data_IF_860341677757
#
_entry.id   IF_860341677757
#
_cell.length_a   1.000
_cell.length_b   1.000
_cell.length_c   1.000
_cell.angle_alpha   90.00
_cell.angle_beta   90.00
_cell.angle_gamma   90.00
#
_symmetry.space_group_name_H-M   'P 1'
#
loop_
_entity.id
_entity.type
_entity.pdbx_description
1 polymer ?
#
# COMPACT_ATOMS: atom_id res chain seq x y z
N UNK A 1 -33.26 30.58 30.49
CA UNK A 1 -31.63 30.15 29.41
C UNK A 1 -31.86 28.74 29.21
N UNK A 2 -32.40 28.03 28.55
CA UNK A 2 -32.70 26.06 28.66
C UNK A 2 -31.06 26.06 27.93
N UNK A 3 -30.36 25.17 28.18
CA UNK A 3 -29.29 24.79 27.31
C UNK A 3 -29.93 23.71 26.94
N UNK A 4 -29.81 23.52 25.57
CA UNK A 4 -30.17 22.28 24.80
C UNK A 4 -28.60 21.91 24.25
N UNK A 5 -28.49 20.94 24.81
CA UNK A 5 -27.32 19.79 24.87
C UNK A 5 -27.36 19.28 23.92
N UNK A 6 -27.12 19.56 22.37
CA UNK A 6 -26.98 18.51 21.14
C UNK A 6 -26.32 17.51 21.19
N UNK A 7 -26.89 16.02 21.75
CA UNK A 7 -26.55 14.84 21.76
C UNK A 7 -26.06 14.71 20.36
N UNK A 8 -24.56 14.70 19.79
CA UNK A 8 -23.71 14.59 18.38
C UNK A 8 -23.61 12.95 18.78
N UNK A 9 -24.97 12.17 17.95
CA UNK A 9 -24.96 10.62 17.48
C UNK A 9 -22.95 10.54 16.95
N UNK A 10 -22.50 10.22 17.67
CA UNK A 10 -21.16 9.26 16.68
C UNK A 10 -21.49 8.24 16.15
N UNK A 11 -21.79 8.05 14.54
CA UNK A 11 -22.07 6.66 14.07
C UNK A 11 -20.97 6.31 13.44
N UNK A 12 -20.04 5.09 14.34
CA UNK A 12 -18.88 4.52 14.02
C UNK A 12 -19.54 3.09 13.16
N UNK A 13 -19.03 3.80 11.77
CA UNK A 13 -18.62 2.37 10.73
C UNK A 13 -18.00 1.40 11.45
N UNK A 14 -17.68 0.71 12.34
CA UNK A 14 -16.35 -0.32 12.36
C UNK A 14 -17.35 -1.53 11.21
N UNK A 15 -16.77 -2.04 10.01
CA UNK A 15 -16.91 -2.99 9.31
C UNK A 15 -15.90 -3.95 9.63
N UNK A 16 -16.35 -4.53 10.83
CA UNK A 16 -16.09 -5.71 11.56
C UNK A 16 -16.27 -7.15 10.45
N UNK A 17 -15.61 -7.41 9.42
CA UNK A 17 -15.13 -8.21 8.46
C UNK A 17 -14.49 -9.45 9.73
N UNK A 18 -15.39 -10.26 10.28
CA UNK A 18 -15.12 -12.02 10.27
C UNK A 18 -14.93 -12.13 9.13
N UNK A 19 -13.50 -13.02 9.24
CA UNK A 19 -13.47 -13.47 7.66
C UNK A 19 -13.37 -15.51 8.16
N UNK A 20 -14.04 -16.17 8.04
CA UNK A 20 -13.50 -17.50 7.82
C UNK A 20 -12.42 -17.73 7.17
N UNK A 21 -11.19 -18.39 7.33
CA UNK A 21 -10.32 -18.37 7.05
C UNK A 21 -10.25 -20.19 5.86
N UNK A 22 -10.69 -19.40 4.64
CA UNK A 22 -10.12 -20.44 3.45
C UNK A 22 -9.05 -19.71 2.68
N UNK A 23 -7.87 -20.54 2.45
CA UNK A 23 -6.75 -19.60 1.27
C UNK A 23 -7.21 -19.47 0.27
N UNK A 24 -7.51 -17.83 0.66
CA UNK A 24 -7.49 -16.82 -0.59
C UNK A 24 -6.16 -15.56 -0.55
N UNK A 25 -5.87 -15.62 -1.65
CA UNK A 25 -5.54 -14.28 -1.57
C UNK A 25 -5.76 -13.31 -1.32
N UNK A 26 -4.98 -12.64 0.20
CA UNK A 26 -5.42 -11.10 0.79
C UNK A 26 -5.73 -10.44 -0.45
N UNK A 27 -6.83 -9.95 -0.27
CA UNK A 27 -7.14 -9.37 -1.40
C UNK A 27 -6.67 -7.82 -0.52
N UNK A 28 -6.45 -6.69 -1.33
CA UNK A 28 -6.02 -5.55 -1.14
C UNK A 28 -6.98 -4.48 -1.40
N UNK A 29 -8.18 -5.34 -1.63
CA UNK A 29 -9.50 -4.36 -1.94
C UNK A 29 -10.30 -5.27 -1.34
N UNK A 30 -11.69 -4.50 -0.99
CA UNK A 30 -12.79 -5.17 -0.42
C UNK A 30 -13.68 -4.72 -1.61
N UNK A 31 -14.70 -5.74 -1.80
CA UNK A 31 -16.15 -5.39 -2.57
C UNK A 31 -17.15 -4.25 -1.85
N UNK A 32 -17.77 -3.36 -2.16
CA UNK A 32 -18.63 -2.92 -1.44
C UNK A 32 -20.06 -3.14 -2.04
N UNK A 33 -21.17 -3.18 -1.69
CA UNK A 33 -22.30 -3.32 -1.60
C UNK A 33 -23.00 -1.61 -2.18
N UNK A 34 -24.01 -1.78 -2.60
CA UNK A 34 -24.73 -0.40 -3.20
C UNK A 34 -25.04 0.46 -2.36
N UNK A 35 -25.41 -0.23 -1.13
CA UNK A 35 -26.18 0.41 0.09
C UNK A 35 -24.74 0.98 0.86
N UNK A 36 -23.71 0.97 1.02
CA UNK A 36 -22.45 1.07 1.64
C UNK A 36 -21.69 2.23 0.73
N UNK A 37 -22.05 2.14 -0.44
CA UNK A 37 -21.34 3.29 -1.69
C UNK A 37 -22.86 4.51 -1.71
N UNK A 38 -24.32 4.11 -1.48
CA UNK A 38 -24.85 5.34 -0.63
C UNK A 38 -24.70 5.72 0.95
N UNK A 39 -24.29 5.25 1.64
CA UNK A 39 -23.73 6.09 2.58
C UNK A 39 -22.82 6.66 2.73
N UNK A 40 -21.69 5.91 1.51
CA UNK A 40 -20.49 6.93 1.20
C UNK A 40 -20.89 8.33 0.97
N UNK A 41 -21.72 8.25 -0.01
CA UNK A 41 -21.92 9.66 -0.43
C UNK A 41 -22.88 10.38 0.27
N UNK A 42 -23.26 10.08 1.36
CA UNK A 42 -24.05 10.71 2.32
C UNK A 42 -22.72 11.88 3.10
N UNK A 43 -22.16 11.06 3.51
CA UNK A 43 -20.87 12.23 4.11
C UNK A 43 -19.34 12.58 3.37
N UNK A 44 -19.48 11.88 1.95
CA UNK A 44 -18.33 11.85 1.10
C UNK A 44 -18.52 12.58 -0.27
N UNK A 45 -17.85 13.57 -0.77
CA UNK A 45 -18.07 13.60 -2.12
C UNK A 45 -16.72 12.84 -3.03
N UNK A 46 -16.83 12.42 -4.10
CA UNK A 46 -16.21 11.21 -4.80
C UNK A 46 -16.01 12.27 -6.37
N UNK A 47 -14.26 12.63 -5.77
CA UNK A 47 -13.41 13.30 -6.54
C UNK A 47 -12.63 11.90 -7.53
N UNK A 48 -12.81 12.46 -8.74
CA UNK A 48 -13.01 11.17 -9.94
C UNK A 48 -11.53 11.19 -10.46
N UNK A 49 -10.40 10.67 -9.63
CA UNK A 49 -8.78 10.39 -9.90
C UNK A 49 -8.53 9.34 -10.93
N UNK A 50 -9.27 8.87 -11.80
CA UNK A 50 -9.21 7.98 -12.71
C UNK A 50 -10.17 7.82 -13.57
N UNK A 51 -10.47 8.47 -15.11
CA UNK A 51 -11.43 7.76 -15.35
C UNK A 51 -10.94 7.42 -17.27
N UNK A 52 -10.75 6.05 -16.89
CA UNK A 52 -10.18 5.57 -18.04
C UNK A 52 -10.70 3.95 -18.65
N UNK A 53 -11.46 4.13 -20.12
CA UNK A 53 -12.37 3.30 -20.56
C UNK A 53 -13.42 2.86 -20.05
N UNK A 54 -13.65 1.42 -19.10
CA UNK A 54 -15.01 1.13 -18.40
C UNK A 54 -15.26 1.19 -17.03
N UNK A 55 -13.56 1.69 -16.50
CA UNK A 55 -13.87 2.21 -14.84
C UNK A 55 -13.21 3.39 -14.57
N UNK A 56 -13.55 3.49 -13.45
CA UNK A 56 -13.50 5.30 -12.40
C UNK A 56 -13.18 4.73 -11.37
N UNK A 57 -11.54 5.40 -10.56
CA UNK A 57 -11.62 5.08 -9.53
C UNK A 57 -12.23 6.83 -8.88
N UNK A 58 -12.43 6.78 -7.45
CA UNK A 58 -12.73 7.81 -6.73
C UNK A 58 -11.99 7.99 -5.10
N UNK A 59 -11.62 9.39 -5.30
CA UNK A 59 -10.63 9.34 -3.93
C UNK A 59 -12.11 10.20 -3.25
N UNK A 60 -12.47 9.85 -1.74
CA UNK A 60 -13.26 9.84 -1.14
C UNK A 60 -13.01 11.41 -0.09
N UNK A 61 -13.38 12.61 -0.66
CA UNK A 61 -13.63 13.91 0.21
C UNK A 61 -14.38 14.34 1.37
N UNK A 62 -14.70 14.47 2.54
CA UNK A 62 -15.04 14.39 3.37
C UNK A 62 -15.98 15.98 2.82
N UNK A 63 -17.20 16.28 3.01
CA UNK A 63 -18.72 16.70 3.02
C UNK A 63 -18.15 18.10 4.03
N UNK A 64 -18.24 18.71 3.40
CA UNK A 64 -18.26 19.99 4.29
C UNK A 64 -19.10 20.40 5.28
N UNK A 65 -18.63 20.38 6.29
CA UNK A 65 -19.96 21.03 7.60
C UNK A 65 -20.69 19.12 7.92
N UNK A 66 -20.14 18.35 7.55
CA UNK A 66 -20.11 16.68 8.30
C UNK A 66 -18.96 16.10 9.02
N UNK A 67 -19.60 16.12 10.52
CA UNK A 67 -18.57 15.50 11.32
C UNK A 67 -18.49 14.20 10.86
N UNK A 68 -17.35 13.35 10.16
CA UNK A 68 -17.04 12.29 10.31
C UNK A 68 -16.08 11.70 10.91
N UNK A 69 -15.92 10.99 11.76
CA UNK A 69 -15.32 10.19 12.76
C UNK A 69 -14.62 9.00 12.15
N UNK A 70 -13.70 9.38 11.26
CA UNK A 70 -12.90 8.27 10.55
C UNK A 70 -11.26 8.24 10.90
N UNK A 71 -10.35 7.35 10.23
CA UNK A 71 -8.91 7.09 10.00
C UNK A 71 -8.54 8.03 9.04
N UNK A 72 -7.60 8.80 9.06
CA UNK A 72 -7.09 10.09 7.94
C UNK A 72 -6.79 9.60 6.65
N UNK A 73 -6.64 8.21 6.04
CA UNK A 73 -6.50 7.65 5.22
C UNK A 73 -8.38 7.18 4.39
N UNK A 74 -8.63 7.98 3.63
CA UNK A 74 -10.04 7.94 2.97
C UNK A 74 -9.73 6.97 2.01
N UNK A 75 -10.17 5.34 1.95
CA UNK A 75 -10.13 4.98 1.16
C UNK A 75 -10.26 5.23 -0.42
N UNK A 76 -9.13 4.74 -1.24
CA UNK A 76 -9.87 4.86 -2.80
C UNK A 76 -10.87 3.91 -3.22
N UNK A 77 -11.98 4.12 -4.00
CA UNK A 77 -13.22 3.72 -4.54
C UNK A 77 -12.70 3.12 -5.91
N UNK A 78 -12.72 2.32 -6.54
CA UNK A 78 -12.72 2.07 -7.55
C UNK A 78 -14.09 1.32 -8.22
N UNK A 79 -14.96 1.53 -9.14
CA UNK A 79 -16.21 1.45 -9.67
C UNK A 79 -15.76 0.59 -11.07
N UNK A 80 -15.93 -0.57 -11.38
CA UNK A 80 -15.72 -1.63 -12.65
C UNK A 80 -17.26 -1.78 -12.59
N UNK A 81 -17.63 -2.15 -13.96
CA UNK A 81 -18.65 -2.79 -14.98
C UNK A 81 -18.24 -4.20 -15.15
N UNK A 82 -19.19 -4.90 -14.38
CA UNK A 82 -19.62 -6.44 -14.46
C UNK A 82 -20.57 -7.05 -14.80
N UNK A 83 -20.45 -7.04 -16.29
CA UNK A 83 -21.81 -7.33 -17.67
C UNK A 83 -22.16 -5.79 -17.31
N UNK A 84 -23.47 -5.85 -17.45
CA UNK A 84 -24.26 -4.36 -17.37
C UNK A 84 -24.75 -3.82 -16.20
N UNK A 85 -24.05 -4.55 -14.83
CA UNK A 85 -24.01 -4.19 -13.62
C UNK A 85 -22.51 -3.50 -13.16
N UNK A 86 -22.47 -2.49 -12.16
CA UNK A 86 -21.50 -1.94 -11.44
C UNK A 86 -21.35 -2.41 -9.89
N UNK A 87 -19.56 -2.63 -10.33
CA UNK A 87 -19.37 -2.90 -8.85
C UNK A 87 -18.32 -1.97 -8.21
N UNK A 88 -18.62 -1.99 -7.01
CA UNK A 88 -17.43 -1.06 -6.26
C UNK A 88 -16.88 -1.66 -5.30
N UNK A 89 -15.40 -1.28 -5.48
CA UNK A 89 -14.32 -2.21 -4.51
C UNK A 89 -13.63 -1.24 -3.94
N UNK A 90 -13.18 -0.85 -2.27
CA UNK A 90 -12.46 -0.52 -1.94
C UNK A 90 -11.01 -0.83 -1.57
N UNK A 91 -10.27 0.09 -2.15
CA UNK A 91 -8.54 -0.09 -1.95
C UNK A 91 -8.31 -0.17 -0.52
N UNK A 92 -7.27 -0.66 -0.16
CA UNK A 92 -6.22 -0.77 1.22
C UNK A 92 -5.73 0.51 1.38
N UNK A 93 -5.64 1.02 2.25
CA UNK A 93 -4.98 2.42 2.46
C UNK A 93 -3.63 2.14 2.16
N UNK A 94 -3.04 1.87 1.59
CA UNK A 94 -1.16 1.11 1.19
C UNK A 94 -1.64 1.46 0.07
N UNK A 95 -2.56 1.19 -0.99
CA UNK A 95 -2.73 1.19 -2.15
C UNK A 95 -2.62 2.74 -2.99
N UNK A 96 -2.56 2.38 -3.84
CA UNK A 96 -2.06 3.53 -4.98
C UNK A 96 -1.67 3.05 -6.23
N UNK A 97 -2.20 4.02 -7.29
CA UNK A 97 -2.21 4.24 -8.92
C UNK A 97 -0.57 4.49 -9.51
N UNK A 98 0.01 3.42 -9.85
CA UNK A 98 1.61 4.00 -10.56
C UNK A 98 0.87 4.61 -11.65
N UNK A 99 -0.01 4.24 -12.28
CA UNK A 99 -0.68 4.85 -13.74
C UNK A 99 -2.41 4.58 -13.90
N UNK A 100 -2.73 4.78 -14.82
CA UNK A 100 -4.17 4.29 -15.13
C UNK A 100 -4.73 3.16 -15.05
N UNK A 101 -3.69 1.94 -15.59
CA UNK A 101 -4.08 0.40 -15.43
C UNK A 101 -3.50 -0.40 -14.08
N UNK A 102 -2.70 0.44 -13.69
CA UNK A 102 -1.58 -0.48 -12.37
C UNK A 102 -1.61 0.12 -10.94
N UNK A 103 -1.93 -0.84 -10.62
CA UNK A 103 -1.91 -0.27 -8.87
C UNK A 103 -0.73 -0.97 -8.60
N UNK A 104 -0.54 -0.10 -7.04
CA UNK A 104 1.12 -0.31 -6.26
C UNK A 104 0.03 -0.74 -4.75
N UNK A 105 0.42 -1.88 -4.25
CA UNK A 105 0.06 -1.99 -2.76
C UNK A 105 1.71 -2.79 -1.96
N UNK A 106 1.69 -1.12 -1.40
CA UNK A 106 2.59 -1.41 -0.71
C UNK A 106 2.35 -2.25 0.46
N UNK A 107 3.23 -2.75 0.83
CA UNK A 107 3.01 -3.83 1.59
C UNK A 107 3.90 -3.70 3.29
N UNK A 108 5.15 -4.05 3.62
CA UNK A 108 5.93 -4.36 4.74
C UNK A 108 6.79 -2.52 4.63
N UNK A 109 6.56 -2.10 5.17
CA UNK A 109 7.22 -0.86 5.41
C UNK A 109 8.77 -1.42 6.49
N UNK A 110 9.81 -1.39 5.91
CA UNK A 110 10.87 -1.60 6.79
C UNK A 110 11.37 -0.36 7.54
N UNK A 111 11.30 -0.32 8.75
CA UNK A 111 10.83 0.75 9.44
C UNK A 111 11.99 1.35 9.78
N UNK A 112 12.40 2.13 9.19
CA UNK A 112 13.48 3.21 8.85
C UNK A 112 13.72 4.48 10.55
N UNK A 113 14.38 4.64 10.83
CA UNK A 113 14.95 4.89 11.97
C UNK A 113 14.78 6.70 11.58
N UNK A 114 14.22 7.70 12.35
CA UNK A 114 13.82 8.99 11.77
C UNK A 114 15.03 9.74 11.64
N UNK A 115 15.89 9.96 12.19
CA UNK A 115 17.22 10.34 11.65
C UNK A 115 17.88 9.79 10.70
N UNK A 116 17.81 8.62 10.29
CA UNK A 116 18.63 8.10 8.59
C UNK A 116 18.07 8.57 7.67
N UNK A 117 19.07 9.28 7.07
CA UNK A 117 19.57 10.17 6.29
C UNK A 117 20.71 9.76 5.15
N UNK A 118 19.80 8.40 4.53
CA UNK A 118 21.07 7.50 3.65
C UNK A 118 20.38 7.04 2.60
N UNK A 119 19.73 7.29 1.51
CA UNK A 119 20.13 8.87 0.41
C UNK A 119 18.55 8.78 0.11
N UNK A 120 17.63 9.75 -0.04
CA UNK A 120 16.26 10.03 -0.04
C UNK A 120 15.12 9.26 -0.90
N UNK A 121 15.65 8.09 -1.47
CA UNK A 121 14.64 7.69 -1.98
C UNK A 121 14.33 5.91 -1.72
N UNK A 122 15.68 5.47 -1.56
CA UNK A 122 16.17 3.92 -0.80
C UNK A 122 15.96 3.18 0.60
N UNK A 123 16.07 1.89 0.37
CA UNK A 123 16.54 1.29 2.36
C UNK A 123 17.80 0.35 1.38
N UNK A 124 18.76 0.95 2.53
CA UNK A 124 19.60 -0.01 2.65
C UNK A 124 19.30 -0.92 3.83
N UNK A 125 20.06 -2.36 3.98
CA UNK A 125 19.81 -3.36 5.43
C UNK A 125 20.57 -4.32 5.33
N UNK A 126 21.24 -4.89 6.46
CA UNK A 126 21.46 -5.82 6.43
C UNK A 126 20.75 -7.12 6.57
N UNK A 127 20.75 -7.99 5.95
CA UNK A 127 20.18 -9.32 5.89
C UNK A 127 20.92 -10.74 6.79
N UNK A 128 20.52 -11.18 7.81
CA UNK A 128 20.92 -12.59 8.15
C UNK A 128 19.88 -13.56 7.55
N UNK A 129 19.64 -14.17 6.65
CA UNK A 129 18.70 -15.04 6.27
C UNK A 129 18.57 -16.17 7.12
N UNK A 130 17.53 -16.70 7.23
CA UNK A 130 17.26 -17.67 8.46
C UNK A 130 15.97 -18.06 7.65
N UNK A 131 15.80 -19.64 7.23
CA UNK A 131 14.66 -20.19 6.74
C UNK A 131 13.43 -20.16 7.10
N UNK A 132 13.01 -19.76 8.65
CA UNK A 132 11.66 -19.24 8.96
C UNK A 132 11.47 -17.68 8.80
N UNK A 133 12.50 -17.23 9.43
CA UNK A 133 12.22 -15.78 9.73
C UNK A 133 13.55 -14.99 9.73
N UNK A 134 13.81 -14.03 8.32
CA UNK A 134 14.96 -12.78 7.78
C UNK A 134 14.86 -12.44 9.06
N UNK A 135 16.21 -12.15 9.73
CA UNK A 135 16.28 -11.07 10.54
C UNK A 135 17.28 -10.22 9.64
N UNK A 136 16.28 -8.57 9.92
CA UNK A 136 16.66 -7.25 8.91
C UNK A 136 17.03 -6.49 9.59
N UNK A 137 17.97 -5.74 9.58
CA UNK A 137 18.46 -4.79 9.90
C UNK A 137 18.31 -3.56 9.05
N UNK A 138 17.78 -2.44 9.20
CA UNK A 138 17.32 -1.55 8.38
C UNK A 138 18.19 -0.37 8.56
N UNK A 139 18.50 0.49 7.94
CA UNK A 139 19.14 1.66 7.46
C UNK A 139 20.62 1.09 7.78
N UNK A 140 21.01 -0.02 8.07
CA UNK A 140 22.80 -0.45 7.76
C UNK A 140 23.36 -0.40 5.97
N UNK A 141 23.63 0.70 5.87
CA UNK A 141 24.58 0.89 4.86
C UNK A 141 25.92 0.22 5.08
N UNK A 142 26.75 -0.60 4.09
CA UNK A 142 27.97 -1.17 3.89
C UNK A 142 29.22 -0.26 4.49
N UNK A 143 29.89 -0.34 5.25
CA UNK A 143 31.13 0.75 5.15
C UNK A 143 31.87 0.87 4.26
N UNK A 144 31.93 0.49 3.17
CA UNK A 144 32.22 0.87 1.95
C UNK A 144 31.63 1.89 1.23
N UNK A 145 30.30 1.58 1.04
CA UNK A 145 29.64 2.55 -0.05
C UNK A 145 29.75 3.80 0.66
N UNK A 146 30.45 4.66 -0.52
CA UNK A 146 30.99 6.08 -0.70
C UNK A 146 29.82 6.60 -1.69
N UNK A 147 28.97 5.78 -1.75
CA UNK A 147 27.82 6.87 -3.56
C UNK A 147 26.69 6.26 -3.16
N UNK A 148 25.81 7.14 -3.61
CA UNK A 148 24.32 6.63 -4.14
C UNK A 148 24.38 5.51 -4.74
N UNK A 149 23.69 4.57 -4.55
CA UNK A 149 23.90 3.53 -5.58
C UNK A 149 22.97 3.46 -6.74
N UNK A 150 23.56 3.56 -8.41
CA UNK A 150 22.43 3.64 -9.07
C UNK A 150 22.17 2.05 -9.82
N UNK A 151 20.98 2.09 -9.97
CA UNK A 151 19.97 1.12 -9.82
C UNK A 151 19.09 0.56 -10.78
N UNK A 152 18.65 -0.05 -11.78
CA UNK A 152 17.73 0.44 -12.93
C UNK A 152 16.55 -0.06 -12.49
N UNK A 153 15.49 0.44 -11.94
CA UNK A 153 14.33 -0.11 -11.91
C UNK A 153 14.03 -0.97 -10.38
N UNK A 154 12.77 -1.45 -10.50
CA UNK A 154 12.42 -2.11 -9.22
C UNK A 154 13.12 -3.43 -8.96
N UNK A 155 13.34 -4.05 -7.94
CA UNK A 155 14.34 -5.44 -7.28
C UNK A 155 14.87 -5.16 -5.56
N UNK A 156 15.65 -6.24 -5.53
CA UNK A 156 15.89 -6.22 -4.29
C UNK A 156 17.79 -6.15 -4.93
N UNK A 157 18.61 -5.58 -4.29
CA UNK A 157 20.03 -5.88 -5.09
C UNK A 157 21.04 -6.01 -3.55
N UNK A 158 22.17 -6.46 -3.96
CA UNK A 158 23.14 -6.84 -3.04
C UNK A 158 23.92 -6.26 -3.53
N UNK A 159 25.09 -6.01 -2.18
CA UNK A 159 26.20 -5.33 -2.24
C UNK A 159 27.47 -5.87 -2.29
N UNK A 160 28.01 -5.81 -2.69
CA UNK A 160 29.46 -6.99 -2.98
C UNK A 160 30.54 -6.14 -3.95
N UNK A 161 31.77 -6.22 -3.54
CA UNK A 161 32.87 -5.38 -3.91
C UNK A 161 32.71 -4.36 -4.76
N UNK A 162 31.86 -3.62 -3.64
CA UNK A 162 31.36 -1.50 -3.96
C UNK A 162 30.70 -1.91 -5.39
N UNK A 163 29.76 -2.77 -5.28
CA UNK A 163 28.90 -2.62 -6.57
C UNK A 163 27.43 -3.53 -6.16
N UNK A 164 26.69 -3.46 -6.67
CA UNK A 164 25.11 -3.63 -6.70
C UNK A 164 25.21 -4.64 -7.81
N UNK A 165 24.43 -5.90 -6.91
CA UNK A 165 23.85 -7.10 -8.10
C UNK A 165 22.67 -6.98 -7.84
N UNK A 166 21.50 -6.93 -8.75
CA UNK A 166 20.27 -7.47 -8.43
C UNK A 166 19.79 -8.39 -8.40
N UNK A 167 19.45 -9.20 -7.23
CA UNK A 167 18.91 -10.13 -6.81
C UNK A 167 17.96 -10.97 -7.46
N UNK A 168 16.63 -10.29 -7.71
CA UNK A 168 15.51 -10.35 -8.02
C UNK A 168 15.10 -9.19 -8.59
N UNK A 169 13.84 -9.20 -9.68
CA UNK A 169 13.65 -8.53 -9.87
C UNK A 169 12.38 -7.84 -9.42
N UNK A 170 12.28 -8.28 -8.23
CA UNK A 170 10.84 -7.93 -7.44
C UNK A 170 11.17 -7.47 -6.09
N UNK A 171 10.64 -6.23 -5.48
CA UNK A 171 10.16 -6.12 -4.54
C UNK A 171 8.90 -6.14 -3.82
N UNK A 172 9.33 -8.07 -3.32
CA UNK A 172 7.84 -8.57 -2.45
C UNK A 172 7.91 -9.33 -1.27
N UNK A 173 7.66 -9.58 0.14
CA UNK A 173 7.95 -9.63 0.67
C UNK A 173 8.59 -11.53 0.71
N UNK A 174 7.70 -12.19 -0.53
CA UNK A 174 8.27 -13.48 -1.06
C UNK A 174 9.41 -12.95 -1.34
N UNK A 175 10.03 -12.06 -2.26
CA UNK A 175 11.13 -12.11 -2.39
C UNK A 175 12.29 -11.92 -1.32
N UNK A 176 12.16 -11.15 -0.75
CA UNK A 176 12.85 -11.27 0.60
C UNK A 176 13.53 -12.00 1.20
N UNK A 177 11.84 -12.92 1.34
CA UNK A 177 12.19 -14.63 2.16
C UNK A 177 12.75 -15.23 1.62
N UNK A 178 12.74 -15.56 0.25
CA UNK A 178 14.38 -15.74 -0.66
C UNK A 178 14.95 -15.84 -0.57
N UNK A 179 15.98 -14.47 -0.11
CA UNK A 179 17.20 -14.28 0.23
C UNK A 179 18.06 -15.42 0.94
N UNK A 180 19.29 -16.24 0.46
CA UNK A 180 19.97 -17.44 0.93
C UNK A 180 21.02 -16.80 1.17
N UNK A 181 21.79 -15.54 1.50
CA UNK A 181 22.99 -14.98 1.53
C UNK A 181 23.03 -14.04 2.93
N UNK A 182 23.81 -14.53 3.50
CA UNK A 182 23.94 -12.84 4.38
C UNK A 182 24.81 -11.86 3.69
N UNK A 183 24.21 -10.60 4.45
CA UNK A 183 25.33 -9.54 3.69
C UNK A 183 24.32 -7.95 3.96
N UNK A 184 24.86 -7.12 2.93
CA UNK A 184 24.03 -6.15 2.57
C UNK A 184 23.64 -6.02 1.70
N UNK A 185 22.18 -5.37 1.45
CA UNK A 185 20.88 -5.32 0.41
C UNK A 185 20.85 -3.80 0.77
N UNK A 186 20.62 -3.62 -0.90
CA UNK A 186 19.66 -2.41 -0.67
C UNK A 186 18.00 -2.60 -1.79
N UNK A 187 17.21 -1.92 -1.44
CA UNK A 187 15.81 -1.51 -1.70
C UNK A 187 15.83 -0.27 -2.31
N UNK A 188 15.62 -0.39 -3.70
CA UNK A 188 15.73 0.91 -4.52
C UNK A 188 14.39 1.46 -4.09
N UNK A 189 14.45 2.82 -4.70
CA UNK A 189 13.28 3.87 -4.34
C UNK A 189 11.69 2.85 -4.91
N UNK A 190 10.93 3.25 -3.76
CA UNK A 190 10.43 4.00 -3.02
C UNK A 190 11.33 3.39 -0.94
N UNK A 191 12.15 2.12 -1.85
CA UNK A 191 12.53 1.93 -0.16
C UNK A 191 11.61 0.74 0.55
N UNK A 192 10.37 0.80 -0.43
CA UNK A 192 9.29 -0.28 0.34
C UNK A 192 9.43 -1.53 -0.44
N UNK A 193 8.79 -2.59 0.12
CA UNK A 193 7.93 -3.39 -0.53
C UNK A 193 6.48 -3.29 -1.12
N UNK A 194 6.27 -4.49 -1.93
CA UNK A 194 5.11 -3.49 -2.54
C UNK A 194 4.65 -4.77 -4.20
N UNK A 195 3.65 -4.73 -4.02
CA UNK A 195 2.86 -5.97 -5.00
C UNK A 195 2.32 -4.91 -6.30
N UNK A 196 2.36 -5.29 -7.58
CA UNK A 196 2.11 -4.92 -8.64
C UNK A 196 0.89 -5.65 -9.17
N UNK A 197 -0.55 -4.77 -9.30
CA UNK A 197 -1.79 -5.47 -9.89
C UNK A 197 -2.13 -4.92 -10.84
N UNK A 198 -2.54 -5.57 -11.82
CA UNK A 198 -3.55 -5.19 -12.93
C UNK A 198 -4.48 -4.88 -12.12
N UNK A 199 -5.32 -3.59 -12.90
CA UNK A 199 -6.77 -3.12 -12.02
C UNK A 199 -7.72 -4.08 -12.55
N UNK A 200 -7.72 -4.60 -13.96
CA UNK A 200 -8.65 -6.19 -14.27
C UNK A 200 -8.45 -7.23 -13.29
N UNK A 201 -7.29 -7.56 -12.51
CA UNK A 201 -7.27 -8.71 -11.84
C UNK A 201 -8.31 -8.23 -10.42
N UNK A 202 -8.59 -7.48 -10.60
CA UNK A 202 -9.62 -6.92 -8.86
C UNK A 202 -11.36 -8.02 -9.68
N UNK A 203 -11.67 -8.49 -8.80
CA UNK A 203 -12.56 -9.01 -8.57
C UNK A 203 -13.86 -9.16 -7.59
#
# INVERSE_FOLDING_TARGET
>A
MKLIVSLSICVSLLAACKSNQTTTVSAYYSQLHEKQIREYQKFFTFDTVINKGSYKAYMLLPKQNVHYCGTETSPVILEKPVGEKKRYYALDAKTDFINDSTIVHYTRTLKRDRFSNTFEEGVWFYAHPDKKHPMLEVNKMPPTASKIPVVNGPGIYRYESDSLYRVTEHQTDAALFKLRKEGYYYLPPPGRLFKLYSINEIR
#
